data_IF_478374205079
#
_entry.id   IF_478374205079
#
_cell.length_a   1.000
_cell.length_b   1.000
_cell.length_c   1.000
_cell.angle_alpha   90.00
_cell.angle_beta   90.00
_cell.angle_gamma   90.00
#
_symmetry.space_group_name_H-M   'P 1'
#
loop_
_entity.id
_entity.type
_entity.pdbx_description
1 polymer ?
#
# COMPACT_ATOMS: atom_id res chain seq x y z
N UNK A 1 -41.63 -36.45 -22.20
CA UNK A 1 -40.20 -36.58 -21.76
C UNK A 1 -39.89 -35.09 -21.59
N UNK A 2 -40.07 -34.57 -20.39
CA UNK A 2 -40.18 -32.71 -20.32
C UNK A 2 -38.54 -33.08 -19.39
N UNK A 3 -37.71 -32.40 -20.41
CA UNK A 3 -36.24 -31.98 -20.03
C UNK A 3 -36.46 -30.54 -19.18
N UNK A 4 -36.00 -31.00 -17.92
CA UNK A 4 -35.85 -29.86 -16.76
C UNK A 4 -34.40 -29.38 -16.92
N UNK A 5 -34.64 -27.94 -17.16
CA UNK A 5 -33.47 -27.54 -16.71
C UNK A 5 -32.75 -27.30 -15.73
N UNK A 6 -31.20 -27.68 -15.72
CA UNK A 6 -30.89 -27.38 -13.73
C UNK A 6 -30.63 -25.77 -13.89
N UNK A 7 -31.02 -24.84 -14.07
CA UNK A 7 -30.44 -23.70 -13.33
C UNK A 7 -29.93 -23.69 -12.18
N UNK A 8 -28.32 -23.91 -12.49
CA UNK A 8 -27.41 -23.13 -11.65
C UNK A 8 -27.87 -22.15 -10.52
N UNK A 9 -27.70 -22.44 -9.61
CA UNK A 9 -27.86 -21.42 -8.37
C UNK A 9 -26.34 -20.75 -8.46
N UNK A 10 -26.97 -19.64 -8.32
CA UNK A 10 -25.80 -17.95 -8.49
C UNK A 10 -24.30 -18.94 -7.59
N UNK A 11 -23.05 -18.94 -7.79
CA UNK A 11 -22.11 -19.36 -6.47
C UNK A 11 -21.84 -18.16 -5.60
N UNK A 12 -22.28 -18.17 -4.60
CA UNK A 12 -22.54 -17.19 -3.39
C UNK A 12 -20.76 -16.99 -3.54
N UNK A 13 -20.46 -15.78 -3.83
CA UNK A 13 -18.84 -15.39 -4.22
C UNK A 13 -18.62 -15.35 -2.30
N UNK A 14 -17.34 -16.52 -2.09
CA UNK A 14 -16.54 -16.10 -0.91
C UNK A 14 -16.59 -15.22 0.10
N UNK A 15 -16.81 -14.75 1.15
CA UNK A 15 -16.89 -13.57 1.88
C UNK A 15 -15.67 -13.08 1.42
N UNK A 16 -14.19 -13.44 0.92
CA UNK A 16 -13.18 -12.09 0.96
C UNK A 16 -13.26 -11.92 0.10
N UNK A 17 -14.19 -12.15 -1.56
CA UNK A 17 -14.47 -11.08 -1.98
C UNK A 17 -15.08 -10.40 -2.15
N UNK A 18 -16.20 -9.76 -1.78
CA UNK A 18 -17.33 -8.88 -1.06
C UNK A 18 -16.76 -7.58 -0.89
N UNK A 19 -15.34 -7.42 -0.52
CA UNK A 19 -14.81 -6.57 -0.17
C UNK A 19 -13.88 -6.12 -1.31
N UNK A 20 -13.77 -6.46 -2.38
CA UNK A 20 -12.81 -6.62 -3.34
C UNK A 20 -13.25 -5.90 -4.87
N UNK A 21 -12.49 -4.53 -5.09
CA UNK A 21 -13.05 -3.76 -6.18
C UNK A 21 -11.71 -4.04 -7.11
N UNK A 22 -11.95 -4.22 -8.55
CA UNK A 22 -11.02 -4.55 -9.69
C UNK A 22 -11.43 -3.04 -10.59
N UNK A 23 -10.41 -1.86 -10.67
CA UNK A 23 -10.96 -1.13 -11.60
C UNK A 23 -9.95 -0.95 -12.69
N UNK A 24 -10.42 -1.56 -14.25
CA UNK A 24 -9.59 -1.56 -15.47
C UNK A 24 -9.59 -0.32 -16.00
N UNK A 25 -8.13 0.38 -16.17
CA UNK A 25 -8.32 1.68 -17.42
C UNK A 25 -6.87 1.72 -18.17
N UNK A 26 -7.45 2.38 -19.30
CA UNK A 26 -6.38 2.92 -19.74
C UNK A 26 -5.87 4.90 -19.82
N UNK A 27 -6.81 5.47 -18.38
CA UNK A 27 -6.31 6.66 -18.02
C UNK A 27 -5.63 6.44 -16.47
N UNK A 28 -4.81 5.11 -16.42
CA UNK A 28 -4.38 4.31 -15.23
C UNK A 28 -3.82 5.94 -14.04
N UNK A 29 -2.69 7.10 -14.62
CA UNK A 29 -2.31 8.10 -13.98
C UNK A 29 -3.81 8.94 -13.25
N UNK A 30 -4.49 9.54 -14.13
CA UNK A 30 -5.75 10.56 -13.99
C UNK A 30 -6.38 9.81 -12.93
N UNK A 31 -6.89 8.78 -13.12
CA UNK A 31 -7.62 7.68 -12.49
C UNK A 31 -7.24 7.66 -10.85
N UNK A 32 -6.25 6.90 -10.77
CA UNK A 32 -5.44 6.76 -9.77
C UNK A 32 -5.44 7.84 -8.59
N UNK A 33 -5.13 8.83 -9.12
CA UNK A 33 -4.85 10.27 -8.75
C UNK A 33 -6.25 10.56 -7.86
N UNK A 34 -7.34 10.74 -8.96
CA UNK A 34 -8.66 11.33 -8.46
C UNK A 34 -9.45 9.91 -7.24
N UNK A 35 -9.01 8.83 -7.09
CA UNK A 35 -9.61 7.70 -6.35
C UNK A 35 -8.59 7.69 -4.91
N UNK A 36 -7.36 8.03 -4.95
CA UNK A 36 -6.36 8.42 -3.89
C UNK A 36 -6.90 9.81 -3.58
N UNK A 37 -7.34 11.32 -4.06
CA UNK A 37 -7.90 12.39 -3.48
C UNK A 37 -9.01 12.20 -2.79
N UNK A 38 -10.01 11.53 -3.75
CA UNK A 38 -11.22 11.50 -2.71
C UNK A 38 -11.72 10.93 -1.87
N UNK A 39 -10.89 9.84 -1.78
CA UNK A 39 -10.42 8.77 -0.39
C UNK A 39 -9.88 10.23 0.39
N UNK A 40 -8.89 10.99 0.16
CA UNK A 40 -8.40 11.92 0.92
C UNK A 40 -9.46 13.04 1.69
N UNK A 41 -10.39 13.68 0.76
CA UNK A 41 -11.67 14.50 0.78
C UNK A 41 -12.64 13.97 1.70
N UNK A 42 -12.35 12.44 1.53
CA UNK A 42 -13.69 11.58 2.56
C UNK A 42 -13.41 12.05 3.94
N UNK A 43 -11.82 11.24 4.10
CA UNK A 43 -11.51 10.90 5.08
C UNK A 43 -11.06 12.60 6.22
N UNK A 44 -10.86 13.73 5.64
CA UNK A 44 -10.59 14.67 5.50
C UNK A 44 -12.15 15.54 6.22
N UNK A 45 -13.02 15.10 5.45
CA UNK A 45 -14.11 15.21 5.62
C UNK A 45 -14.75 14.79 7.75
N UNK A 46 -14.69 13.55 7.28
CA UNK A 46 -15.27 12.93 8.22
C UNK A 46 -14.45 12.77 9.58
N UNK A 47 -13.30 12.44 9.92
CA UNK A 47 -12.12 12.42 11.02
C UNK A 47 -11.17 13.46 11.23
N UNK A 48 -11.31 14.32 10.20
CA UNK A 48 -10.15 15.80 10.10
C UNK A 48 -8.77 15.30 9.84
N UNK A 49 -8.39 14.31 9.74
CA UNK A 49 -7.11 13.87 8.91
C UNK A 49 -6.79 12.93 8.02
N UNK A 50 -6.16 12.68 7.18
CA UNK A 50 -5.84 11.55 6.04
C UNK A 50 -4.88 10.77 6.72
N UNK A 51 -4.63 9.29 6.38
CA UNK A 51 -3.39 8.72 6.69
C UNK A 51 -3.36 8.15 6.21
N UNK A 52 -1.88 8.13 4.84
CA UNK A 52 -1.97 7.00 3.97
C UNK A 52 -0.65 6.86 4.02
N UNK A 53 0.03 5.34 3.60
CA UNK A 53 1.00 5.01 3.53
C UNK A 53 1.60 5.02 2.26
N UNK A 54 2.75 5.22 1.24
CA UNK A 54 2.91 5.29 0.45
C UNK A 54 4.09 4.03 -0.19
N UNK A 55 3.72 3.72 -1.08
CA UNK A 55 4.36 2.49 -1.75
C UNK A 55 5.89 3.12 -2.81
N UNK A 56 6.60 2.11 -3.27
CA UNK A 56 7.37 3.19 -3.89
C UNK A 56 7.69 2.55 -5.57
N UNK A 57 7.96 2.35 -6.06
CA UNK A 57 8.80 2.12 -7.75
C UNK A 57 8.06 3.15 -8.62
N UNK A 58 7.96 2.55 -9.67
CA UNK A 58 8.14 3.21 -10.92
C UNK A 58 6.58 3.58 -11.27
N UNK A 59 5.62 2.67 -11.21
CA UNK A 59 4.09 2.52 -10.93
C UNK A 59 3.79 3.79 -10.28
N UNK A 60 3.61 4.03 -8.57
CA UNK A 60 2.89 5.21 -8.26
C UNK A 60 3.68 6.80 -8.47
N UNK A 61 4.73 6.46 -9.32
CA UNK A 61 5.83 7.80 -9.43
C UNK A 61 4.67 8.80 -10.39
N UNK A 62 4.19 8.34 -11.07
CA UNK A 62 3.49 9.81 -12.30
C UNK A 62 2.23 9.94 -11.51
N UNK A 63 1.48 9.06 -10.73
CA UNK A 63 0.32 9.17 -9.96
C UNK A 63 0.40 10.10 -9.28
N UNK A 64 1.78 10.32 -8.42
CA UNK A 64 2.28 10.97 -6.86
C UNK A 64 2.57 12.50 -7.85
N UNK A 65 2.86 12.44 -9.32
CA UNK A 65 3.26 13.48 -9.77
C UNK A 65 1.85 14.41 -10.11
N UNK A 66 0.44 13.49 -10.37
CA UNK A 66 -0.78 13.64 -10.95
C UNK A 66 -1.13 14.52 -9.47
N UNK A 67 -1.35 13.79 -8.30
CA UNK A 67 -1.39 14.17 -6.95
C UNK A 67 -0.93 15.87 -6.59
N UNK A 68 0.64 16.01 -6.92
CA UNK A 68 0.87 16.82 -6.87
C UNK A 68 0.25 18.12 -7.41
N UNK A 69 0.48 17.94 -8.65
CA UNK A 69 -0.44 18.89 -9.94
C UNK A 69 -1.85 19.27 -9.62
N UNK A 70 -2.70 18.68 -8.82
CA UNK A 70 -4.50 18.16 -9.00
C UNK A 70 -4.35 18.78 -7.40
N UNK A 71 -3.62 18.77 -6.76
CA UNK A 71 -3.74 19.07 -4.91
C UNK A 71 -3.01 20.37 -4.44
N UNK A 72 -3.26 21.27 -5.07
CA UNK A 72 -2.56 22.42 -4.77
C UNK A 72 -2.67 23.51 -3.27
N UNK A 73 -4.15 23.39 -3.46
CA UNK A 73 -4.64 23.75 -2.50
C UNK A 73 -5.26 22.94 -1.42
N UNK A 74 -4.50 21.78 -1.24
CA UNK A 74 -4.94 20.36 -0.58
C UNK A 74 -4.37 21.42 0.91
N UNK A 75 -5.01 20.73 1.99
CA UNK A 75 -5.05 20.84 3.12
C UNK A 75 -3.46 19.68 4.25
N UNK A 76 -2.45 19.82 3.30
CA UNK A 76 -1.07 18.79 3.18
C UNK A 76 -0.88 18.83 4.98
N UNK A 77 -1.35 19.92 5.85
CA UNK A 77 -0.90 19.67 7.06
C UNK A 77 -1.92 19.02 7.93
N UNK A 78 -3.16 18.42 7.18
CA UNK A 78 -4.04 17.29 7.69
C UNK A 78 -3.77 16.07 7.62
N UNK A 79 -2.69 15.94 6.68
CA UNK A 79 -2.24 14.73 6.34
C UNK A 79 -1.08 14.01 6.82
N UNK A 80 -0.83 12.94 7.33
CA UNK A 80 -0.13 12.07 7.75
C UNK A 80 0.47 11.02 6.90
N UNK A 81 1.55 11.09 6.29
CA UNK A 81 2.07 10.58 5.25
C UNK A 81 3.20 9.28 5.89
N UNK A 82 2.90 8.35 5.59
CA UNK A 82 4.00 7.00 6.12
C UNK A 82 4.53 6.10 4.68
N UNK A 83 5.25 5.34 4.83
CA UNK A 83 5.77 4.45 3.86
C UNK A 83 5.59 3.05 4.15
N UNK A 84 4.44 2.72 3.23
CA UNK A 84 4.62 0.48 3.41
C UNK A 84 6.10 -0.62 3.31
N UNK A 85 7.41 0.56 2.53
CA UNK A 85 8.52 -0.35 2.83
C UNK A 85 9.24 1.02 2.22
N UNK A 86 10.71 0.69 2.72
CA UNK A 86 11.80 1.59 2.56
C UNK A 86 12.68 0.71 2.14
N UNK A 87 13.92 0.65 1.33
CA UNK A 87 15.43 0.21 1.02
C UNK A 87 16.14 0.09 2.57
N UNK A 88 17.00 -0.14 2.46
CA UNK A 88 18.21 0.41 3.87
C UNK A 88 19.45 1.40 2.88
N UNK A 89 18.77 2.09 2.45
CA UNK A 89 19.89 3.09 2.06
C UNK A 89 19.48 4.65 2.50
N UNK A 90 20.57 5.42 1.92
CA UNK A 90 20.25 6.76 2.31
C UNK A 90 19.08 7.55 2.01
N UNK A 91 18.28 8.42 2.42
CA UNK A 91 17.27 8.83 1.76
C UNK A 91 18.03 9.76 0.73
N UNK A 92 18.35 9.95 0.25
CA UNK A 92 19.10 10.55 -1.29
C UNK A 92 19.67 9.76 -2.02
N UNK A 93 19.65 8.43 -1.86
CA UNK A 93 20.03 7.01 -2.91
C UNK A 93 18.68 7.02 -3.73
N UNK A 94 19.18 6.95 -4.97
CA UNK A 94 18.27 6.60 -6.01
C UNK A 94 17.31 5.39 -5.84
N UNK A 95 17.51 4.45 -5.02
CA UNK A 95 16.94 3.58 -4.63
C UNK A 95 15.66 3.78 -3.89
N UNK A 96 15.73 5.09 -2.92
CA UNK A 96 15.04 5.07 -1.81
C UNK A 96 13.48 5.41 -2.43
N UNK A 97 12.84 5.20 -1.70
CA UNK A 97 11.48 4.88 -1.64
C UNK A 97 10.95 6.61 -1.38
N UNK A 98 11.57 7.20 0.03
CA UNK A 98 11.58 8.44 0.30
C UNK A 98 11.94 9.47 -0.68
N UNK A 99 13.13 9.41 -1.08
CA UNK A 99 13.47 10.16 -2.31
C UNK A 99 12.58 10.33 -3.75
N UNK A 100 12.15 9.12 -4.32
CA UNK A 100 10.90 8.97 -5.24
C UNK A 100 9.69 9.77 -4.62
N UNK A 101 9.18 9.65 -3.38
CA UNK A 101 8.17 10.54 -3.36
C UNK A 101 8.72 11.63 -3.10
N UNK A 102 9.26 12.72 -2.44
CA UNK A 102 9.90 13.84 -2.24
C UNK A 102 10.14 14.66 -3.64
N UNK A 103 10.62 14.04 -4.67
CA UNK A 103 10.85 14.26 -5.76
C UNK A 103 9.25 14.56 -6.86
N UNK A 104 8.46 13.52 -6.80
CA UNK A 104 7.55 13.28 -7.63
C UNK A 104 6.33 14.11 -6.50
N UNK A 105 6.03 13.95 -5.29
CA UNK A 105 4.86 14.64 -4.53
C UNK A 105 5.50 15.62 -3.50
N UNK A 106 6.31 15.61 -3.10
CA UNK A 106 6.34 16.24 -1.61
C UNK A 106 6.68 18.00 -1.96
N UNK A 107 8.00 17.84 -2.79
CA UNK A 107 8.19 18.75 -3.11
C UNK A 107 7.88 19.77 -4.28
N UNK A 108 6.75 19.12 -5.48
CA UNK A 108 5.86 19.78 -6.12
C UNK A 108 4.88 20.20 -5.10
N UNK A 109 4.28 19.27 -4.21
CA UNK A 109 3.02 19.82 -3.47
C UNK A 109 2.96 20.68 -2.59
N UNK A 110 4.37 21.17 -2.55
CA UNK A 110 4.73 22.08 -0.87
C UNK A 110 4.38 21.22 0.21
N UNK A 111 4.47 20.37 0.50
CA UNK A 111 3.92 18.71 1.63
C UNK A 111 4.87 19.36 2.45
N UNK A 112 4.65 19.63 3.88
CA UNK A 112 5.27 20.57 5.07
C UNK A 112 5.92 18.64 5.79
N UNK A 113 7.33 19.37 5.73
CA UNK A 113 8.26 18.06 6.66
C UNK A 113 7.27 16.94 7.60
N UNK A 114 6.79 18.16 8.94
CA UNK A 114 6.07 17.37 9.86
C UNK A 114 4.83 15.96 9.56
N UNK A 115 4.07 16.86 8.20
CA UNK A 115 3.35 15.71 7.82
C UNK A 115 3.85 14.19 7.00
N UNK A 116 5.05 14.10 7.04
CA UNK A 116 6.07 13.01 6.43
C UNK A 116 6.64 12.28 7.84
N UNK A 117 6.18 10.89 7.94
CA UNK A 117 7.14 10.12 8.76
C UNK A 117 7.90 9.23 7.89
N UNK A 118 9.18 9.09 7.76
CA UNK A 118 10.12 8.40 6.36
C UNK A 118 10.51 6.97 7.71
N UNK A 119 10.78 6.03 6.99
CA UNK A 119 12.14 4.93 7.40
C UNK A 119 13.22 5.42 7.41
N UNK A 120 14.13 4.85 8.12
CA UNK A 120 15.52 5.41 8.07
C UNK A 120 16.25 4.68 7.85
N UNK A 121 16.12 4.18 6.69
CA UNK A 121 17.29 3.40 5.95
C UNK A 121 18.43 3.46 5.60
N UNK A 122 19.24 4.35 6.61
CA UNK A 122 20.74 4.62 6.45
C UNK A 122 20.96 4.19 7.71
N UNK A 123 20.31 3.63 8.59
CA UNK A 123 20.80 3.15 9.93
C UNK A 123 20.78 1.27 9.45
N UNK A 124 21.18 0.97 11.01
CA UNK A 124 20.80 -0.67 11.09
C UNK A 124 19.44 -0.94 10.50
N UNK A 125 18.90 -1.77 9.90
CA UNK A 125 17.76 -2.59 9.84
C UNK A 125 16.96 -2.62 10.49
N UNK A 126 17.62 -3.86 11.90
CA UNK A 126 16.56 -3.97 12.80
C UNK A 126 16.68 -2.53 14.07
N UNK A 127 17.63 -2.19 14.11
CA UNK A 127 16.97 -0.44 14.85
C UNK A 127 16.08 0.61 14.28
N UNK A 128 16.40 0.39 12.65
CA UNK A 128 15.44 1.70 11.92
C UNK A 128 14.18 0.62 11.96
N UNK A 129 13.99 -0.32 12.00
CA UNK A 129 12.39 -1.33 11.84
C UNK A 129 11.89 -1.10 13.55
N UNK A 130 12.65 -1.04 14.81
CA UNK A 130 11.86 -0.93 15.92
C UNK A 130 11.86 0.76 16.21
N UNK A 131 12.68 1.36 15.73
CA UNK A 131 11.90 3.12 15.57
C UNK A 131 10.92 3.48 15.10
N UNK A 132 10.78 2.92 13.46
CA UNK A 132 9.74 3.16 13.06
C UNK A 132 8.94 2.47 13.48
N UNK A 133 8.11 1.05 14.00
CA UNK A 133 7.29 0.69 14.98
C UNK A 133 7.08 0.96 16.12
N UNK A 134 7.69 1.60 16.74
CA UNK A 134 7.60 2.73 18.17
C UNK A 134 7.06 3.97 17.57
N UNK A 135 7.66 4.37 17.07
CA UNK A 135 6.71 5.73 15.88
C UNK A 135 5.20 5.56 15.46
N UNK A 136 4.68 4.36 14.82
CA UNK A 136 3.46 4.14 15.01
C UNK A 136 2.73 3.39 16.09
N UNK A 137 3.23 3.17 16.91
CA UNK A 137 2.84 2.32 17.92
C UNK A 137 2.50 3.73 18.88
N UNK A 138 3.22 4.59 18.85
CA UNK A 138 2.79 6.39 19.55
C UNK A 138 1.81 6.87 18.99
N UNK A 139 2.15 6.91 17.62
CA UNK A 139 0.19 7.23 16.69
C UNK A 139 -0.59 6.79 16.81
N UNK A 140 -0.81 5.61 17.29
CA UNK A 140 -1.71 5.01 17.43
C UNK A 140 -2.48 5.17 18.77
N UNK A 141 -1.10 5.13 19.59
CA UNK A 141 -1.74 5.51 21.25
C UNK A 141 -2.38 6.72 21.51
N UNK A 142 -1.78 7.91 20.66
CA UNK A 142 -2.28 9.09 21.00
C UNK A 142 -3.95 9.36 20.03
N UNK A 143 -4.51 8.24 19.83
CA UNK A 143 -5.28 8.16 18.88
C UNK A 143 -6.27 7.54 19.39
N UNK A 144 -5.86 6.94 20.98
CA UNK A 144 -6.93 5.83 21.72
C UNK A 144 -7.01 4.22 20.83
N UNK A 145 -6.05 4.27 19.51
CA UNK A 145 -6.05 3.02 18.98
C UNK A 145 -5.63 1.89 19.65
N UNK A 146 -5.63 0.77 19.34
CA UNK A 146 -4.15 -0.79 19.53
C UNK A 146 -3.49 -0.51 18.50
N UNK A 147 -4.02 -0.65 17.17
CA UNK A 147 -2.95 -0.68 16.01
C UNK A 147 -3.43 0.79 15.33
N UNK A 148 -2.55 1.17 14.85
CA UNK A 148 -2.61 2.33 13.94
C UNK A 148 -3.25 2.14 12.60
N UNK A 149 -4.16 2.85 12.36
CA UNK A 149 -5.00 2.60 11.31
C UNK A 149 -5.41 2.85 10.01
N UNK A 150 -4.68 3.20 8.97
CA UNK A 150 -4.28 3.82 8.20
C UNK A 150 -5.55 4.02 7.13
N UNK A 151 -6.07 5.28 6.83
CA UNK A 151 -6.88 5.63 5.86
C UNK A 151 -6.44 5.00 4.68
N UNK A 152 -5.75 4.74 4.15
CA UNK A 152 -5.36 4.31 2.70
C UNK A 152 -3.75 3.91 2.88
N UNK A 153 -3.43 2.80 2.36
CA UNK A 153 -2.51 2.04 2.02
C UNK A 153 -1.98 1.71 0.48
N UNK A 154 -1.00 2.14 -0.09
CA UNK A 154 -0.80 2.05 -1.26
C UNK A 154 -0.33 0.45 -1.34
N UNK A 155 -0.49 0.32 -2.38
CA UNK A 155 0.72 -1.77 -2.75
C UNK A 155 0.97 -1.25 -4.09
N UNK A 156 2.34 -1.85 -4.24
CA UNK A 156 2.61 -2.58 -5.81
C UNK A 156 2.73 -4.08 -5.94
N UNK A 157 2.61 -4.45 -6.99
CA UNK A 157 2.71 -5.88 -7.31
C UNK A 157 4.23 -6.13 -7.78
N UNK A 158 5.19 -6.93 -7.30
CA UNK A 158 6.45 -7.36 -8.38
C UNK A 158 6.19 -8.51 -9.02
N UNK A 159 7.10 -8.87 -9.27
CA UNK A 159 7.27 -10.12 -10.59
C UNK A 159 6.84 -11.39 -10.46
N UNK A 160 7.41 -11.18 -8.68
CA UNK A 160 7.09 -12.58 -7.93
C UNK A 160 5.56 -12.48 -6.92
N UNK A 161 4.78 -11.78 -7.35
CA UNK A 161 3.39 -11.59 -6.96
C UNK A 161 3.96 -10.97 -4.75
N UNK A 162 5.66 -10.60 -4.45
CA UNK A 162 5.37 -10.10 -3.30
C UNK A 162 4.72 -8.88 -3.41
N UNK A 163 4.27 -7.97 -2.35
CA UNK A 163 4.12 -6.55 -2.01
C UNK A 163 4.68 -5.89 -0.87
N UNK A 164 4.61 -4.70 -0.82
CA UNK A 164 5.44 -3.83 -0.01
C UNK A 164 7.14 -4.14 -0.35
N UNK A 165 7.83 -4.86 0.67
CA UNK A 165 8.67 -5.43 0.75
C UNK A 165 8.33 -6.98 1.68
N UNK A 166 7.55 -7.65 1.70
CA UNK A 166 7.19 -9.23 1.69
C UNK A 166 7.11 -10.07 1.07
N UNK A 167 8.23 -10.54 0.35
CA UNK A 167 8.75 -11.39 -0.44
C UNK A 167 8.64 -13.01 -0.27
N UNK A 168 8.16 -13.60 -1.49
CA UNK A 168 8.28 -15.30 -1.25
C UNK A 168 9.31 -16.01 -0.18
N UNK A 169 9.32 -16.76 0.68
CA UNK A 169 10.00 -17.69 1.55
C UNK A 169 10.80 -16.78 2.04
N UNK A 170 10.32 -15.07 2.99
CA UNK A 170 11.06 -14.53 4.00
C UNK A 170 10.77 -14.38 5.33
N UNK A 171 10.96 -14.41 6.46
CA UNK A 171 10.70 -14.19 7.34
C UNK A 171 9.56 -13.65 7.59
N UNK A 172 9.57 -12.13 6.97
CA UNK A 172 8.36 -10.80 7.12
C UNK A 172 7.23 -12.06 6.95
N UNK A 173 6.98 -12.62 6.25
CA UNK A 173 5.82 -13.55 5.95
C UNK A 173 5.32 -13.87 7.08
N UNK A 174 6.07 -14.54 7.97
CA UNK A 174 4.96 -15.51 9.08
C UNK A 174 5.23 -14.34 9.88
N UNK A 175 5.22 -13.21 10.21
CA UNK A 175 5.77 -12.29 11.71
C UNK A 175 3.71 -11.93 11.70
N UNK A 176 3.20 -12.00 12.61
CA UNK A 176 1.81 -11.97 13.03
C UNK A 176 1.70 -10.57 14.33
N UNK A 177 2.77 -10.36 14.90
CA UNK A 177 3.03 -9.50 16.25
C UNK A 177 3.39 -8.06 15.70
N UNK A 178 4.56 -7.99 15.08
CA UNK A 178 4.89 -6.72 15.04
C UNK A 178 3.91 -6.06 14.05
N UNK A 179 4.04 -5.09 13.61
CA UNK A 179 3.94 -4.10 12.51
C UNK A 179 4.62 -3.52 11.62
N UNK A 180 6.11 -3.18 12.15
CA UNK A 180 7.01 -3.01 10.81
C UNK A 180 8.14 -4.10 11.09
N UNK A 181 8.63 -4.55 10.23
CA UNK A 181 9.74 -5.30 10.46
C UNK A 181 11.19 -5.01 9.46
N UNK A 182 12.40 -5.33 9.99
CA UNK A 182 13.46 -5.36 8.94
C UNK A 182 13.25 -6.95 8.34
N UNK A 183 13.40 -7.07 7.17
CA UNK A 183 13.25 -8.15 6.08
C UNK A 183 14.34 -8.47 5.19
N UNK A 184 14.88 -9.48 5.75
CA UNK A 184 16.14 -9.90 4.82
C UNK A 184 15.71 -10.65 3.44
N UNK A 185 15.89 -9.66 2.26
CA UNK A 185 15.56 -10.27 0.71
C UNK A 185 16.99 -10.98 0.47
N UNK A 186 17.03 -12.26 -0.08
CA UNK A 186 17.89 -12.94 -0.27
C UNK A 186 18.41 -12.97 -1.96
N UNK A 187 17.07 -13.04 -2.74
CA UNK A 187 16.99 -12.31 -3.88
C UNK A 187 18.34 -11.09 -4.45
N UNK A 188 17.60 -10.42 -3.46
CA UNK A 188 18.81 -9.16 -3.85
C UNK A 188 20.10 -9.43 -2.78
N UNK A 189 19.93 -9.99 -1.73
CA UNK A 189 21.12 -9.66 -0.65
C UNK A 189 21.12 -8.56 -0.04
N UNK A 190 19.93 -7.73 0.06
CA UNK A 190 19.46 -7.15 0.84
C UNK A 190 18.86 -6.95 2.05
N UNK A 191 18.66 -5.95 2.97
CA UNK A 191 18.04 -5.81 4.03
C UNK A 191 16.52 -4.69 3.30
N UNK A 192 15.43 -5.18 3.64
CA UNK A 192 14.06 -3.72 3.50
C UNK A 192 13.05 -3.78 4.49
N UNK A 193 12.60 -2.57 5.12
CA UNK A 193 11.97 -2.32 6.08
C UNK A 193 10.33 -2.64 5.47
N UNK A 194 9.78 -3.17 5.93
CA UNK A 194 8.57 -3.23 5.52
C UNK A 194 6.77 -3.12 6.51
N UNK A 195 6.34 -3.17 6.10
CA UNK A 195 5.16 -3.20 7.12
C UNK A 195 4.70 -4.94 7.23
N UNK A 196 3.95 -5.15 7.87
CA UNK A 196 3.59 -6.79 8.34
C UNK A 196 2.00 -6.59 8.04
N UNK A 197 1.34 -7.46 7.57
CA UNK A 197 0.37 -7.89 6.95
C UNK A 197 -0.47 -7.80 8.42
N UNK A 198 -0.51 -7.90 9.54
CA UNK A 198 -1.02 -7.32 10.62
C UNK A 198 -1.50 -5.69 10.53
N UNK A 199 -0.29 -4.87 10.12
CA UNK A 199 -0.67 -3.50 9.50
C UNK A 199 -1.42 -3.62 8.76
N UNK A 200 -1.21 -4.24 7.41
CA UNK A 200 -2.09 -3.78 5.99
C UNK A 200 -3.38 -3.78 6.59
N UNK A 201 -3.52 -5.17 6.39
CA UNK A 201 -4.94 -5.44 6.91
C UNK A 201 -5.63 -4.85 7.75
N UNK A 202 -5.31 -4.32 8.56
CA UNK A 202 -6.18 -2.91 9.68
C UNK A 202 -6.32 -2.20 9.04
N UNK A 203 -5.77 -1.88 7.67
CA UNK A 203 -6.36 0.03 6.83
C UNK A 203 -7.39 -0.35 6.67
N UNK A 204 -8.47 0.98 6.53
CA UNK A 204 -9.58 1.48 6.11
C UNK A 204 -9.73 0.97 4.92
N UNK A 205 -9.08 1.45 4.03
CA UNK A 205 -8.59 1.05 2.57
C UNK A 205 -7.16 0.27 2.04
N UNK A 206 -6.92 -0.69 1.17
CA UNK A 206 -6.02 -1.48 0.71
C UNK A 206 -5.69 -1.03 -0.90
N UNK A 207 -5.00 -0.02 -1.35
CA UNK A 207 -5.00 -0.32 -2.73
C UNK A 207 -3.95 -0.69 -3.26
N UNK A 208 -3.95 -1.21 -4.93
CA UNK A 208 -2.59 -1.42 -5.19
C UNK A 208 -2.78 -1.14 -6.56
N UNK A 209 -1.67 -0.78 -6.93
CA UNK A 209 -1.14 0.08 -8.03
C UNK A 209 -0.74 -0.48 -8.78
N UNK A 210 -1.09 -0.99 -10.57
CA UNK A 210 -0.37 -1.94 -11.30
C UNK A 210 -0.73 -1.36 -12.35
N UNK A 211 0.51 -1.78 -13.22
CA UNK A 211 0.53 -1.52 -14.29
C UNK A 211 0.04 -3.30 -15.29
N UNK A 212 -1.12 -3.50 -15.55
CA UNK A 212 -1.21 -4.84 -16.23
C UNK A 212 -0.43 -5.02 -16.78
N UNK A 213 0.15 -4.46 -18.33
CA UNK A 213 0.76 -4.36 -19.51
C UNK A 213 1.88 -5.26 -18.99
N UNK A 214 2.79 -5.56 -17.92
CA UNK A 214 3.71 -6.34 -17.39
C UNK A 214 3.52 -7.22 -16.87
N UNK A 215 2.19 -7.44 -16.23
CA UNK A 215 2.05 -8.41 -15.36
C UNK A 215 0.80 -9.37 -15.42
N UNK A 216 0.32 -9.37 -16.67
CA UNK A 216 -1.28 -9.81 -16.78
C UNK A 216 -1.92 -11.29 -15.75
N UNK A 217 -0.93 -12.19 -16.41
CA UNK A 217 -1.21 -13.93 -16.00
C UNK A 217 -1.22 -13.50 -14.57
N UNK A 218 -0.07 -13.47 -13.96
CA UNK A 218 0.46 -13.28 -12.58
C UNK A 218 -1.13 -11.99 -11.97
N UNK A 219 -1.41 -11.08 -12.48
CA UNK A 219 -2.51 -10.60 -11.61
C UNK A 219 -3.88 -11.77 -11.51
N UNK A 220 -3.52 -11.91 -13.07
CA UNK A 220 -4.93 -12.76 -12.85
C UNK A 220 -5.01 -14.13 -11.55
N UNK A 221 -4.24 -14.83 -11.23
CA UNK A 221 -3.59 -15.94 -10.64
C UNK A 221 -3.75 -15.00 -9.10
N UNK A 222 -3.29 -13.78 -8.72
CA UNK A 222 -2.97 -13.20 -7.63
C UNK A 222 -4.64 -12.86 -7.52
N UNK A 223 -5.59 -12.59 -8.33
CA UNK A 223 -7.33 -12.18 -8.17
C UNK A 223 -7.43 -13.37 -8.38
N UNK A 224 -7.12 -14.85 -8.10
CA UNK A 224 -8.30 -15.67 -8.39
C UNK A 224 -7.23 -16.45 -6.88
N UNK A 225 -6.92 -15.62 -6.24
CA UNK A 225 -6.25 -16.28 -4.85
C UNK A 225 -5.29 -16.91 -4.85
N UNK A 226 -4.37 -17.57 -5.55
CA UNK A 226 -3.21 -18.54 -5.81
C UNK A 226 -2.24 -18.21 -4.31
N UNK A 227 -2.68 -18.75 -3.26
CA UNK A 227 -2.28 -18.81 -2.29
C UNK A 227 -0.05 -18.78 -2.24
N UNK A 228 0.73 -18.86 -3.51
CA UNK A 228 1.95 -19.03 -3.52
C UNK A 228 2.40 -17.54 -3.66
N UNK A 229 1.13 -16.67 -3.59
CA UNK A 229 1.96 -15.19 -4.15
C UNK A 229 1.27 -14.29 -2.75
N UNK A 230 2.15 -13.68 -2.08
CA UNK A 230 2.19 -12.92 -0.78
C UNK A 230 1.31 -11.66 -0.66
N UNK A 231 1.11 -10.66 -2.09
CA UNK A 231 -0.29 -10.10 -2.27
C UNK A 231 -1.59 -11.07 -2.32
N UNK A 232 -1.73 -11.93 -2.68
CA UNK A 232 -3.43 -13.00 -1.84
C UNK A 232 -3.04 -12.34 -0.54
N UNK A 233 -2.47 -12.55 0.28
CA UNK A 233 -2.64 -12.32 2.11
C UNK A 233 -3.07 -10.72 2.39
N UNK A 234 -3.55 -10.17 1.43
CA UNK A 234 -3.76 -8.69 1.55
C UNK A 234 -5.19 -8.82 1.46
N UNK A 235 -5.97 -9.00 3.12
CA UNK A 235 -7.03 -8.90 2.79
C UNK A 235 -7.88 -8.04 4.20
N UNK A 236 -7.67 -6.89 3.84
CA UNK A 236 -8.40 -5.79 4.93
C UNK A 236 -9.68 -6.37 5.59
N UNK A 237 -10.08 -7.39 6.45
CA UNK A 237 -11.30 -7.55 7.08
C UNK A 237 -12.12 -6.68 7.63
N UNK A 238 -11.83 -5.28 7.99
CA UNK A 238 -12.87 -4.53 8.46
C UNK A 238 -12.46 -3.44 7.21
N UNK A 239 -12.02 -3.29 6.36
CA UNK A 239 -11.71 -2.71 5.09
C UNK A 239 -12.31 -2.71 3.84
N UNK A 240 -11.55 -2.14 2.91
CA UNK A 240 -12.07 -2.44 1.74
C UNK A 240 -10.28 -2.48 1.05
N UNK A 241 -10.47 -3.24 -0.58
CA UNK A 241 -9.49 -3.98 -1.46
C UNK A 241 -9.88 -3.31 -2.72
N UNK A 242 -8.91 -2.05 -3.42
CA UNK A 242 -8.96 -1.68 -4.89
C UNK A 242 -7.95 -2.40 -5.42
N UNK A 243 -7.67 -2.81 -6.48
CA UNK A 243 -6.88 -2.96 -7.71
C UNK A 243 -7.42 -1.84 -8.34
N UNK A 244 -5.98 -0.95 -9.21
CA UNK A 244 -6.72 -0.12 -9.98
C UNK A 244 -5.11 -1.09 -11.08
N UNK A 245 -5.60 -0.99 -12.31
CA UNK A 245 -4.86 -1.79 -13.39
C UNK A 245 -5.23 -0.90 -14.20
N UNK A 246 -3.47 -0.23 -14.95
CA UNK A 246 -3.35 0.55 -16.02
C UNK A 246 -3.37 -0.79 -16.87
N UNK A 247 -4.05 -0.84 -18.27
CA UNK A 247 -3.88 -1.23 -19.39
C UNK A 247 -3.03 -0.28 -20.76
#
# INVERSE_FOLDING_TARGET
MSGGAFVAAPRLLPPYLMNREVIRTANFVSDAASFILDLAHKALAERKEFRVALSGGNTPRPVYSEIARLARDFPWERVLITFGDERCVPPDNEQSNFRMARQSLFLPGDIPEKSILRMRGEIDPQIAAQEYEDQIGLLATQRGEQIYRHDLILLGLGDDGHTASLFPGTAALEENTRRVVANFVPKFNTWRLTFTFPLINHARHVCFLVNANKHADLIERVLEGDSQYPAVRVDPSAGRLTWILGE
#
